data_IF_569602901838
#
_entry.id   IF_569602901838
#
_cell.length_a   1.000
_cell.length_b   1.000
_cell.length_c   1.000
_cell.angle_alpha   90.00
_cell.angle_beta   90.00
_cell.angle_gamma   90.00
#
_symmetry.space_group_name_H-M   'P 1'
#
loop_
_entity.id
_entity.type
_entity.pdbx_description
1 polymer ?
#
# COMPACT_ATOMS: atom_id res chain seq x y z
N UNK A 1 -25.10 13.84 -12.99
CA UNK A 1 -24.68 12.01 -12.03
C UNK A 1 -23.22 12.19 -11.73
N UNK A 2 -22.80 11.38 -10.21
CA UNK A 2 -21.48 12.04 -10.24
C UNK A 2 -20.60 10.88 -10.96
N UNK A 3 -19.55 11.08 -11.32
CA UNK A 3 -18.39 10.33 -11.79
C UNK A 3 -17.51 9.60 -10.75
N UNK A 4 -17.65 8.04 -11.13
CA UNK A 4 -16.88 7.95 -9.82
C UNK A 4 -15.42 7.78 -10.10
N UNK A 5 -14.69 8.57 -9.69
CA UNK A 5 -13.19 8.21 -10.18
C UNK A 5 -12.26 8.24 -9.04
N UNK A 6 -11.62 6.79 -9.46
CA UNK A 6 -10.45 6.51 -8.57
C UNK A 6 -9.82 7.24 -7.82
N UNK A 7 -9.95 8.15 -7.28
CA UNK A 7 -9.03 9.11 -6.52
C UNK A 7 -8.19 8.24 -5.79
N UNK A 8 -6.76 8.74 -5.90
CA UNK A 8 -5.33 7.94 -5.11
C UNK A 8 -5.65 8.18 -3.79
N UNK A 9 -5.48 7.41 -2.82
CA UNK A 9 -5.33 7.03 -1.32
C UNK A 9 -4.74 8.45 -1.11
N UNK A 10 -3.61 8.80 -1.29
CA UNK A 10 -2.87 10.16 -1.31
C UNK A 10 -3.44 11.79 -1.35
N UNK A 11 -4.69 11.44 -1.96
CA UNK A 11 -5.15 12.57 -2.43
C UNK A 11 -6.89 12.90 -0.97
N UNK A 12 -6.61 11.96 -0.64
CA UNK A 12 -7.79 11.75 0.32
C UNK A 12 -7.70 12.23 1.92
N UNK A 13 -6.90 13.32 1.94
CA UNK A 13 -6.22 13.68 3.35
C UNK A 13 -6.23 15.34 3.44
N UNK A 14 -6.15 16.14 4.15
CA UNK A 14 -6.01 17.38 4.69
C UNK A 14 -4.97 17.44 5.97
N UNK A 15 -3.56 17.24 5.53
CA UNK A 15 -2.80 17.33 7.07
C UNK A 15 -2.57 18.84 7.69
N UNK A 16 -3.48 19.83 6.97
CA UNK A 16 -3.30 21.15 7.43
C UNK A 16 -4.58 20.90 9.15
N UNK A 17 -5.42 20.25 8.55
CA UNK A 17 -6.45 19.82 9.46
C UNK A 17 -6.63 18.54 9.94
N UNK A 18 -5.94 17.52 9.98
CA UNK A 18 -5.79 16.60 10.58
C UNK A 18 -6.91 15.37 10.28
N UNK A 19 -7.50 15.85 9.06
CA UNK A 19 -8.72 15.31 8.68
C UNK A 19 -8.38 14.37 6.94
N UNK A 20 -9.08 12.90 7.07
CA UNK A 20 -9.38 12.06 6.04
C UNK A 20 -10.34 12.87 5.59
N UNK A 21 -10.37 13.10 4.09
CA UNK A 21 -11.44 13.53 3.31
C UNK A 21 -11.76 12.88 2.08
N UNK A 22 -12.32 10.94 2.36
CA UNK A 22 -12.84 10.40 1.69
C UNK A 22 -14.08 11.55 0.87
N UNK A 23 -14.58 10.64 0.14
CA UNK A 23 -16.13 10.86 -0.89
C UNK A 23 -16.55 11.89 0.14
N UNK A 24 -17.18 13.51 0.30
CA UNK A 24 -16.94 14.90 0.84
C UNK A 24 -17.80 14.97 1.97
N UNK A 25 -19.20 13.69 2.16
CA UNK A 25 -20.10 13.68 3.00
C UNK A 25 -19.51 12.83 4.17
N UNK A 26 -18.38 12.29 4.33
CA UNK A 26 -17.65 11.34 5.52
C UNK A 26 -16.07 11.86 5.52
N UNK A 27 -15.94 13.12 5.99
CA UNK A 27 -14.97 13.32 6.91
C UNK A 27 -15.01 12.45 7.92
N UNK A 28 -13.55 12.49 8.46
CA UNK A 28 -13.38 12.28 10.07
C UNK A 28 -12.07 12.90 10.39
N UNK A 29 -11.66 12.75 11.65
CA UNK A 29 -10.74 13.13 12.20
C UNK A 29 -9.61 12.49 12.41
N UNK A 30 -8.54 12.68 12.21
CA UNK A 30 -7.41 11.73 12.40
C UNK A 30 -6.14 12.44 12.90
N UNK A 31 -6.52 13.71 13.34
CA UNK A 31 -5.42 14.34 14.11
C UNK A 31 -4.70 13.91 15.35
N UNK A 32 -5.14 13.04 15.98
CA UNK A 32 -4.99 11.60 16.73
C UNK A 32 -4.28 10.65 16.21
N UNK A 33 -4.04 10.57 15.08
CA UNK A 33 -2.97 9.48 14.18
C UNK A 33 -1.83 10.20 13.48
N UNK A 34 -0.41 10.43 14.17
CA UNK A 34 0.65 11.02 14.00
C UNK A 34 0.86 10.32 12.44
N UNK A 35 1.01 8.73 12.39
CA UNK A 35 1.95 7.97 11.80
C UNK A 35 1.21 8.12 9.58
N UNK A 36 -0.67 8.08 9.97
CA UNK A 36 -0.97 8.72 9.09
C UNK A 36 -0.67 9.85 8.23
N UNK A 37 -0.46 11.00 9.15
CA UNK A 37 -0.33 12.19 8.39
C UNK A 37 1.63 12.14 8.07
N UNK A 38 2.40 11.33 9.41
CA UNK A 38 3.65 10.95 8.26
C UNK A 38 3.75 10.39 7.27
N UNK A 39 2.94 9.08 6.46
CA UNK A 39 2.42 8.34 5.63
C UNK A 39 2.46 9.53 4.51
N UNK A 40 1.26 10.28 4.79
CA UNK A 40 1.39 11.31 3.48
C UNK A 40 2.12 11.96 3.14
N UNK A 41 3.28 12.32 4.19
CA UNK A 41 4.74 13.26 3.71
C UNK A 41 5.66 12.56 3.01
N UNK A 42 5.69 10.81 3.26
CA UNK A 42 6.53 9.94 2.78
C UNK A 42 5.88 10.11 1.13
N UNK A 43 4.56 9.61 0.84
CA UNK A 43 4.24 9.86 -0.46
C UNK A 43 4.21 10.85 -1.23
N UNK A 44 4.18 12.16 -0.51
CA UNK A 44 4.77 13.21 -1.26
C UNK A 44 5.86 13.42 -1.96
N UNK A 45 7.16 13.25 -1.10
CA UNK A 45 8.55 12.53 -1.25
C UNK A 45 7.99 11.38 -2.66
N UNK A 46 7.30 10.06 -2.58
CA UNK A 46 7.55 9.63 -3.52
C UNK A 46 6.86 10.01 -4.78
N UNK A 47 5.91 10.71 -4.60
CA UNK A 47 5.52 11.98 -5.93
C UNK A 47 6.68 12.65 -6.60
N UNK A 48 7.43 13.38 -5.18
CA UNK A 48 8.41 14.01 -6.21
C UNK A 48 9.43 13.13 -6.84
N UNK A 49 9.98 12.35 -6.38
CA UNK A 49 11.21 11.23 -6.71
C UNK A 49 10.70 10.60 -7.99
N UNK A 50 9.98 9.72 -8.03
CA UNK A 50 9.29 8.88 -8.76
C UNK A 50 8.09 9.82 -10.24
N UNK A 51 7.81 10.39 -9.68
CA UNK A 51 6.40 11.29 -10.62
C UNK A 51 5.39 10.74 -10.26
N UNK A 52 4.28 11.46 -10.35
CA UNK A 52 2.65 10.97 -10.13
C UNK A 52 2.27 9.71 -10.50
N UNK A 53 2.56 9.50 -11.63
CA UNK A 53 1.61 8.07 -12.26
C UNK A 53 2.64 6.53 -11.38
N UNK A 54 3.83 6.93 -11.51
CA UNK A 54 4.76 5.46 -10.96
C UNK A 54 4.11 5.59 -9.16
N UNK A 55 3.83 6.69 -8.59
CA UNK A 55 3.60 6.71 -7.12
C UNK A 55 1.89 6.64 -7.13
N UNK A 56 1.21 7.06 -8.10
CA UNK A 56 -0.33 6.38 -7.77
C UNK A 56 -0.44 4.83 -8.32
N UNK A 57 0.60 4.31 -9.14
CA UNK A 57 0.29 2.80 -9.78
C UNK A 57 0.90 1.80 -8.41
N UNK A 58 1.84 2.56 -7.48
CA UNK A 58 2.95 2.38 -6.39
C UNK A 58 1.90 1.76 -5.60
N UNK A 59 1.61 2.68 -5.51
CA UNK A 59 0.11 2.82 -4.21
C UNK A 59 -1.15 2.06 -4.25
N UNK A 60 -1.48 1.98 -5.50
CA UNK A 60 -2.55 0.90 -6.00
C UNK A 60 -2.21 -0.23 -5.97
N UNK A 61 -0.66 -0.76 -6.39
CA UNK A 61 -0.87 -2.57 -6.03
C UNK A 61 -0.22 -2.55 -4.52
N UNK A 62 0.28 -1.50 -3.84
CA UNK A 62 0.47 -1.56 -2.62
C UNK A 62 -0.86 -1.72 -1.75
N UNK A 63 -2.28 -1.21 -1.71
CA UNK A 63 -3.21 -1.39 -1.27
C UNK A 63 -3.98 -2.75 -1.70
N UNK A 64 -3.88 -3.23 -2.99
CA UNK A 64 -4.48 -4.34 -3.01
C UNK A 64 -3.74 -5.75 -2.49
N UNK A 65 -1.95 -5.56 -2.04
CA UNK A 65 -1.12 -6.32 -1.19
C UNK A 65 -2.03 -6.40 0.26
N UNK A 66 -1.87 -5.15 0.67
CA UNK A 66 -2.29 -5.02 1.78
C UNK A 66 -3.54 -5.46 2.52
N UNK A 67 -4.44 -5.35 1.52
CA UNK A 67 -6.03 -5.78 1.66
C UNK A 67 -6.22 -7.51 2.28
N UNK A 68 -5.70 -7.94 1.04
CA UNK A 68 -5.43 -9.00 1.58
C UNK A 68 -4.55 -9.86 2.36
N UNK A 69 -3.28 -9.36 2.63
CA UNK A 69 -2.10 -9.67 4.24
C UNK A 69 -3.44 -9.41 5.40
N UNK A 70 -4.29 -7.89 5.48
CA UNK A 70 -4.68 -7.62 6.74
C UNK A 70 -5.84 -8.54 7.14
N UNK A 71 -6.82 -9.27 6.00
CA UNK A 71 -7.80 -10.23 6.02
C UNK A 71 -6.84 -11.53 7.29
N UNK A 72 -5.65 -11.64 6.69
CA UNK A 72 -5.26 -13.08 6.98
C UNK A 72 -4.37 -13.15 8.35
N UNK A 73 -3.50 -11.92 8.90
CA UNK A 73 -3.26 -11.30 9.68
C UNK A 73 -3.50 -10.30 10.59
N UNK A 74 -4.75 -10.26 11.51
CA UNK A 74 -5.30 -9.37 11.55
C UNK A 74 -4.59 -8.98 13.33
N UNK A 75 -4.38 -10.34 13.94
CA UNK A 75 -4.53 -9.96 15.38
C UNK A 75 -3.45 -9.01 16.07
N UNK A 76 -2.37 -9.03 15.38
CA UNK A 76 -1.28 -8.03 16.11
C UNK A 76 -0.74 -6.83 15.52
N UNK A 77 -1.64 -6.48 14.42
CA UNK A 77 -1.23 -5.17 13.15
C UNK A 77 -1.22 -3.86 14.14
N UNK A 78 -0.38 -2.97 13.90
CA UNK A 78 -0.52 -1.88 14.38
C UNK A 78 -1.96 -0.77 13.65
N UNK A 79 -2.18 -1.06 12.84
CA UNK A 79 -3.72 -0.34 12.24
C UNK A 79 -4.58 -0.84 13.24
N UNK A 80 -4.60 -1.68 14.24
CA UNK A 80 -5.77 -2.31 15.23
C UNK A 80 -5.77 -0.96 16.17
N UNK A 81 -4.84 -1.10 16.25
CA UNK A 81 -4.25 0.52 17.52
C UNK A 81 -4.90 1.54 17.22
N UNK A 82 -4.38 1.97 15.83
CA UNK A 82 -5.04 3.14 15.15
C UNK A 82 -6.78 3.21 15.03
N UNK A 83 -7.32 2.04 14.78
CA UNK A 83 -8.65 1.53 14.44
C UNK A 83 -9.72 1.81 15.63
N UNK A 84 -8.52 1.64 16.84
CA UNK A 84 -9.41 1.84 18.42
C UNK A 84 -9.34 3.43 18.55
N UNK A 85 -8.31 3.76 18.40
CA UNK A 85 -7.84 5.35 18.30
C UNK A 85 -8.63 6.26 17.60
N UNK A 86 -9.16 5.69 16.07
CA UNK A 86 -10.13 6.63 15.01
C UNK A 86 -11.53 6.20 15.82
N UNK A 87 -11.71 5.67 16.46
CA UNK A 87 -13.46 4.59 16.01
C UNK A 87 -14.07 4.07 17.53
N UNK A 88 -12.58 4.07 18.43
CA UNK A 88 -13.31 3.20 19.75
C UNK A 88 -13.07 2.08 19.46
N UNK A 89 -12.78 1.62 20.81
CA UNK A 89 -12.90 0.00 21.14
C UNK A 89 -13.79 -0.81 20.68
N UNK A 90 -15.33 -0.31 20.84
CA UNK A 90 -16.39 -0.95 19.95
C UNK A 90 -16.87 -0.68 18.50
N UNK A 91 -15.74 -0.49 17.86
CA UNK A 91 -16.04 -0.42 16.82
C UNK A 91 -16.23 -1.54 16.02
N UNK A 92 -17.22 -1.90 15.49
CA UNK A 92 -17.89 -3.49 14.52
C UNK A 92 -17.70 -3.18 13.20
N UNK A 93 -16.98 -1.91 12.66
CA UNK A 93 -17.03 -2.21 11.36
C UNK A 93 -17.39 -2.84 10.12
N UNK A 94 -17.51 -2.77 8.90
CA UNK A 94 -17.41 -3.18 7.30
C UNK A 94 -16.45 -3.36 6.41
N UNK A 95 -16.26 -4.19 5.78
CA UNK A 95 -14.83 -4.33 4.80
C UNK A 95 -14.70 -3.20 4.30
N UNK A 96 -15.67 -2.22 3.61
CA UNK A 96 -15.81 -0.98 2.97
C UNK A 96 -15.76 0.28 3.97
N UNK A 97 -15.48 0.00 4.78
CA UNK A 97 -15.14 1.53 5.82
C UNK A 97 -13.97 2.05 5.78
N UNK A 98 -14.10 3.68 5.19
CA UNK A 98 -12.91 4.38 4.86
C UNK A 98 -11.86 4.34 6.01
N UNK A 99 -11.86 4.28 7.41
CA UNK A 99 -11.22 4.17 8.81
C UNK A 99 -10.58 3.25 8.85
N UNK A 100 -10.87 2.04 7.59
CA UNK A 100 -10.05 0.85 7.53
C UNK A 100 -8.64 1.51 6.93
N UNK A 101 -9.01 2.12 5.59
CA UNK A 101 -7.74 2.64 4.87
C UNK A 101 -7.23 3.59 4.71
N UNK A 102 -7.93 4.47 6.35
CA UNK A 102 -6.93 5.44 6.92
C UNK A 102 -5.93 5.04 7.51
N UNK A 103 -6.26 3.98 8.75
CA UNK A 103 -5.53 3.37 9.82
C UNK A 103 -4.78 2.13 9.08
N UNK A 104 -4.73 1.80 7.89
CA UNK A 104 -3.60 0.65 6.84
C UNK A 104 -3.07 1.67 6.13
N UNK A 105 -3.12 3.54 5.85
CA UNK A 105 -2.16 3.97 4.90
C UNK A 105 -1.01 4.18 4.91
N UNK A 106 -0.36 4.30 6.39
CA UNK A 106 1.44 4.05 6.71
C UNK A 106 1.56 2.77 6.16
N UNK A 107 1.58 1.62 6.09
CA UNK A 107 1.40 0.90 5.99
C UNK A 107 1.43 0.49 4.22
N UNK A 108 0.56 0.83 3.71
CA UNK A 108 0.32 1.01 1.97
C UNK A 108 1.39 2.16 1.31
N UNK A 109 1.85 3.36 2.58
CA UNK A 109 2.86 4.17 1.79
C UNK A 109 3.92 3.21 1.54
N UNK A 110 4.36 2.77 2.72
CA UNK A 110 5.82 1.83 3.08
C UNK A 110 6.04 0.91 2.06
N UNK A 111 4.43 0.59 1.80
CA UNK A 111 5.06 -1.34 0.88
C UNK A 111 5.33 -0.03 -0.63
N UNK A 112 4.17 0.70 -1.04
CA UNK A 112 4.57 1.72 -2.20
C UNK A 112 5.49 2.32 -2.44
N UNK A 113 6.52 2.97 -1.71
CA UNK A 113 7.89 3.38 -1.96
C UNK A 113 8.79 1.96 -2.01
N UNK A 114 8.57 1.18 -1.38
CA UNK A 114 9.23 -0.52 -1.73
C UNK A 114 8.82 -0.91 -3.10
N UNK A 115 7.72 -0.76 -3.52
CA UNK A 115 7.42 -1.20 -4.96
C UNK A 115 7.82 -0.10 -5.87
N UNK A 116 7.75 1.36 -5.43
CA UNK A 116 8.19 2.46 -6.65
C UNK A 116 10.07 2.31 -6.41
N UNK A 117 10.48 1.58 -5.96
CA UNK A 117 12.18 1.59 -5.67
C UNK A 117 12.58 0.69 -7.02
N UNK A 118 13.23 1.06 -8.06
CA UNK A 118 13.74 0.06 -9.19
C UNK A 118 14.79 -0.68 -8.30
N UNK A 119 15.29 -0.54 -7.90
CA UNK A 119 16.33 -1.31 -6.80
C UNK A 119 15.64 -2.63 -5.96
N UNK A 120 14.92 -2.36 -5.10
CA UNK A 120 14.05 -3.21 -4.48
C UNK A 120 12.64 -3.82 -5.14
N UNK A 121 11.89 -3.25 -5.84
CA UNK A 121 11.58 -4.02 -6.78
C UNK A 121 11.51 -5.05 -7.50
N UNK A 122 12.95 -4.76 -8.20
CA UNK A 122 14.15 -5.98 -8.97
C UNK A 122 14.92 -7.34 -8.06
N UNK A 123 14.71 -7.01 -6.62
CA UNK A 123 15.21 -8.04 -5.96
C UNK A 123 14.64 -9.56 -6.17
N UNK A 124 13.37 -9.30 -6.10
CA UNK A 124 12.48 -11.04 -6.24
C UNK A 124 12.79 -11.77 -7.30
N UNK A 125 13.35 -11.16 -8.51
CA UNK A 125 13.29 -11.27 -10.15
C UNK A 125 14.93 -11.60 -9.94
N UNK A 126 16.07 -11.86 -9.41
CA UNK A 126 17.58 -12.00 -9.83
C UNK A 126 17.62 -12.85 -9.98
N UNK A 127 16.63 -14.21 -9.52
CA UNK A 127 17.03 -16.19 -9.31
C UNK A 127 17.80 -16.26 -7.90
N UNK A 128 18.41 -14.70 -7.28
CA UNK A 128 18.99 -15.35 -5.95
C UNK A 128 18.34 -15.49 -4.65
N UNK A 129 18.54 -16.48 -3.80
CA UNK A 129 17.81 -16.51 -2.76
C UNK A 129 17.94 -15.39 -1.30
N UNK A 130 19.44 -15.08 -1.74
CA UNK A 130 19.74 -14.11 -0.52
C UNK A 130 18.68 -12.33 -1.39
N UNK A 131 18.48 -12.43 -2.52
CA UNK A 131 17.60 -10.97 -2.81
C UNK A 131 16.70 -11.33 -2.27
N UNK A 132 15.75 -12.66 -2.32
CA UNK A 132 14.32 -12.70 -2.09
C UNK A 132 14.06 -12.50 -1.05
N UNK A 133 14.99 -13.32 0.17
CA UNK A 133 15.22 -12.99 1.65
C UNK A 133 15.19 -11.43 1.77
N UNK A 134 16.31 -10.48 1.06
CA UNK A 134 16.67 -9.12 1.55
C UNK A 134 15.17 -8.43 1.30
N UNK A 135 14.17 -8.78 -0.07
CA UNK A 135 12.98 -8.17 -0.17
C UNK A 135 12.01 -8.38 0.72
N UNK A 136 11.89 -9.70 1.59
CA UNK A 136 11.32 -10.31 2.30
C UNK A 136 11.23 -9.24 3.75
N UNK A 137 12.48 -9.31 3.88
CA UNK A 137 13.13 -8.21 5.24
C UNK A 137 12.59 -6.77 4.72
N UNK A 138 12.73 -6.41 3.99
CA UNK A 138 12.26 -4.90 3.77
C UNK A 138 11.05 -4.84 3.63
N UNK A 139 9.95 -5.91 3.16
CA UNK A 139 8.81 -5.90 3.71
C UNK A 139 8.05 -5.61 4.98
N UNK A 140 8.73 -6.82 5.50
CA UNK A 140 8.93 -6.54 7.22
C UNK A 140 8.63 -5.50 8.20
N UNK A 141 10.15 -5.09 7.69
CA UNK A 141 10.90 -4.04 8.59
C UNK A 141 9.62 -2.72 8.46
N UNK A 142 9.16 -2.27 6.50
CA UNK A 142 8.33 -1.22 6.62
C UNK A 142 7.51 -1.33 6.81
N UNK A 143 6.55 -2.18 6.54
CA UNK A 143 5.34 -2.41 6.09
C UNK A 143 4.21 -3.13 6.82
N UNK A 144 5.18 -4.68 7.27
CA UNK A 144 4.44 -5.75 7.70
C UNK A 144 4.84 -7.00 8.53
N UNK A 145 5.27 -6.32 9.73
CA UNK A 145 6.60 -6.91 10.36
C UNK A 145 6.30 -8.42 10.75
N UNK A 146 4.81 -9.21 11.06
CA UNK A 146 4.27 -10.31 11.15
C UNK A 146 4.20 -10.76 9.89
N UNK A 147 4.80 -10.82 8.31
CA UNK A 147 4.93 -11.20 7.37
C UNK A 147 5.54 -12.25 7.33
N UNK A 148 4.90 -13.18 7.30
CA UNK A 148 5.16 -14.86 6.72
C UNK A 148 5.23 -15.05 5.23
N UNK A 149 6.03 -15.50 4.27
CA UNK A 149 6.13 -15.75 2.95
C UNK A 149 6.18 -16.62 3.12
N UNK A 150 4.46 -17.79 2.94
CA UNK A 150 4.40 -19.12 1.97
C UNK A 150 4.75 -18.93 -0.09
N UNK A 151 5.44 -19.57 0.03
CA UNK A 151 5.69 -19.78 -1.86
C UNK A 151 4.84 -20.20 -2.05
N UNK A 152 4.66 -21.46 -1.57
CA UNK A 152 3.26 -22.71 -2.05
C UNK A 152 1.85 -22.02 -1.95
N UNK A 153 1.13 -21.24 -1.65
CA UNK A 153 0.35 -20.68 -1.18
C UNK A 153 0.33 -19.68 -2.46
N UNK A 154 -0.34 -20.54 -3.44
CA UNK A 154 -0.50 -19.98 -5.21
C UNK A 154 -1.68 -18.05 -4.55
N UNK A 155 -2.66 -18.32 -3.42
CA UNK A 155 -3.36 -17.34 -3.52
C UNK A 155 -3.14 -16.28 -2.88
N UNK A 156 -1.17 -16.12 -1.99
CA UNK A 156 -0.51 -15.70 -1.35
C UNK A 156 -0.87 -14.05 -1.87
N UNK A 157 -1.16 -12.77 -1.44
CA UNK A 157 -0.99 -11.51 -2.55
C UNK A 157 0.41 -11.17 -3.28
N UNK A 158 1.16 -11.46 -2.34
CA UNK A 158 2.49 -11.29 -2.59
C UNK A 158 3.28 -12.16 -3.92
N UNK A 159 2.32 -13.48 -4.06
CA UNK A 159 2.98 -14.66 -5.12
C UNK A 159 2.22 -14.13 -5.86
N UNK A 160 0.72 -13.70 -6.37
CA UNK A 160 0.26 -12.99 -6.99
C UNK A 160 0.41 -11.89 -7.62
N UNK A 161 1.42 -11.16 -7.22
CA UNK A 161 1.54 -10.02 -7.41
C UNK A 161 3.05 -10.04 -8.10
N UNK A 162 4.02 -11.11 -7.75
CA UNK A 162 5.31 -11.51 -8.34
C UNK A 162 4.92 -12.13 -9.60
N UNK A 163 4.04 -12.90 -9.57
CA UNK A 163 3.60 -13.41 -11.18
C UNK A 163 3.01 -12.65 -12.45
N UNK A 164 2.03 -11.56 -12.04
CA UNK A 164 1.81 -10.25 -12.42
C UNK A 164 2.80 -9.68 -13.07
N UNK A 165 3.98 -9.36 -12.24
CA UNK A 165 5.41 -8.93 -12.63
C UNK A 165 6.07 -9.34 -13.63
N UNK A 166 6.38 -10.62 -13.37
CA UNK A 166 6.74 -11.54 -14.21
C UNK A 166 6.21 -11.30 -15.54
N UNK A 167 5.13 -11.24 -15.58
CA UNK A 167 3.96 -11.39 -17.07
C UNK A 167 4.67 -10.19 -17.68
N UNK A 168 4.57 -9.16 -16.89
CA UNK A 168 4.62 -7.45 -17.30
C UNK A 168 6.09 -7.58 -17.53
N UNK A 169 7.29 -8.40 -17.18
CA UNK A 169 8.45 -8.11 -17.48
C UNK A 169 8.52 -9.06 -18.90
N UNK A 170 8.11 -9.59 -18.82
CA UNK A 170 8.02 -10.63 -20.30
C UNK A 170 7.25 -10.40 -21.52
N UNK A 171 6.35 -9.14 -21.20
CA UNK A 171 5.71 -8.44 -22.54
C UNK A 171 6.51 -8.05 -23.54
N UNK A 172 7.15 -7.43 -24.51
CA UNK A 172 8.01 -6.93 -25.22
C UNK A 172 7.20 -5.32 -25.70
N UNK A 173 8.53 -4.60 -25.03
CA UNK A 173 8.28 -3.33 -25.20
C UNK A 173 7.03 -3.15 -26.45
N UNK A 174 6.22 -2.02 -26.05
CA UNK A 174 5.68 -1.44 -27.40
C UNK A 174 6.30 -0.32 -27.60
N UNK A 175 7.59 0.06 -28.08
CA UNK A 175 8.87 0.95 -28.20
C UNK A 175 9.39 0.06 -29.61
N UNK A 176 9.49 -0.59 -30.88
CA UNK A 176 9.87 -0.66 -31.57
C UNK A 176 9.10 -1.34 -32.62
N UNK A 177 8.01 0.29 -33.44
CA UNK A 177 7.41 -0.24 -34.78
C UNK A 177 9.10 0.80 -35.36
N UNK A 178 9.28 -0.10 -36.75
CA UNK A 178 10.30 1.06 -37.35
C UNK A 178 9.24 1.73 -38.26
N UNK A 179 10.09 3.21 -38.05
CA UNK A 179 9.47 4.19 -39.41
C UNK A 179 10.03 3.65 -40.91
#
# INVERSE_FOLDING_TARGET
MPVRHWAPVGTKLCRKHGRWTADHAKQFDIGSLPDVLQAQRRYHRLVLHHGWKAAVLAIREASELGWHWWENYADEHPWRHRLTVCCGPQWNGYENDPRIVACTYPETVALAELLASPQLRGLPFTGEEADMQRFITEIRIRAAPGYVHDSSDRRHPLVRWMQKEVHRRSLPNPVSAPS
#
